data_IF_770330638265
#
_entry.id   IF_770330638265
#
_cell.length_a   1.000
_cell.length_b   1.000
_cell.length_c   1.000
_cell.angle_alpha   90.00
_cell.angle_beta   90.00
_cell.angle_gamma   90.00
#
_symmetry.space_group_name_H-M   'P 1'
#
loop_
_entity.id
_entity.type
_entity.pdbx_description
1 polymer ?
#
# COMPACT_ATOMS: atom_id res chain seq x y z
N UNK A 1 32.55 -1.53 11.17
CA UNK A 1 31.98 -2.34 10.76
C UNK A 1 30.74 -1.92 10.34
N UNK A 2 29.53 -2.05 11.14
CA UNK A 2 28.01 -1.68 10.65
C UNK A 2 28.27 0.16 10.32
N UNK A 3 29.25 0.46 10.50
CA UNK A 3 28.69 2.10 9.96
C UNK A 3 29.25 2.11 8.60
N UNK A 4 30.20 1.54 8.34
CA UNK A 4 30.50 1.47 7.41
C UNK A 4 29.97 0.46 5.87
N UNK A 5 29.35 -0.70 6.32
CA UNK A 5 28.17 -1.40 5.36
C UNK A 5 27.22 -0.71 5.26
N UNK A 6 26.66 0.22 6.38
CA UNK A 6 25.24 0.65 6.34
C UNK A 6 25.21 1.96 5.45
N UNK A 7 26.62 2.90 5.86
CA UNK A 7 26.73 3.72 4.60
C UNK A 7 26.75 3.37 3.19
N UNK A 8 27.55 2.37 3.22
CA UNK A 8 27.35 1.86 1.51
C UNK A 8 26.23 1.46 0.80
N UNK A 9 25.25 0.33 1.92
CA UNK A 9 24.10 0.53 1.32
C UNK A 9 23.25 1.68 1.27
N UNK A 10 22.90 3.11 2.62
CA UNK A 10 22.26 3.79 2.01
C UNK A 10 22.52 4.70 0.76
N UNK A 11 24.63 4.64 0.43
CA UNK A 11 24.06 5.26 -0.90
C UNK A 11 23.60 4.21 -2.30
N UNK A 12 23.81 3.03 -1.69
CA UNK A 12 22.96 2.47 -2.99
C UNK A 12 21.68 3.12 -3.01
N UNK A 13 20.93 2.77 -2.18
CA UNK A 13 19.25 3.01 -2.11
C UNK A 13 19.22 4.14 -2.79
N UNK A 14 19.87 5.19 -2.46
CA UNK A 14 19.40 6.54 -2.71
C UNK A 14 20.03 6.98 -4.23
N UNK A 15 20.73 5.73 -4.75
CA UNK A 15 20.92 5.83 -6.03
C UNK A 15 19.91 5.44 -6.95
N UNK A 16 19.59 3.96 -6.43
CA UNK A 16 18.47 3.43 -7.18
C UNK A 16 16.91 3.42 -7.00
N UNK A 17 16.54 3.74 -5.90
CA UNK A 17 15.18 4.22 -5.36
C UNK A 17 14.53 5.39 -6.49
N UNK A 18 15.54 6.49 -6.62
CA UNK A 18 14.55 7.22 -7.82
C UNK A 18 14.48 6.97 -8.42
N UNK A 19 14.64 5.96 -9.43
CA UNK A 19 14.42 5.56 -10.85
C UNK A 19 13.73 3.94 -10.64
N UNK A 20 13.60 3.62 -9.79
CA UNK A 20 13.29 2.62 -9.03
C UNK A 20 11.67 2.43 -9.93
N UNK A 21 11.26 1.56 -10.97
CA UNK A 21 9.97 1.06 -11.88
C UNK A 21 9.16 -0.13 -10.94
N UNK A 22 9.90 -0.47 -10.52
CA UNK A 22 8.98 -2.40 -9.96
C UNK A 22 8.78 -2.03 -8.14
N UNK A 23 7.50 -1.95 -8.04
CA UNK A 23 6.76 -1.60 -7.06
C UNK A 23 7.39 -3.17 -5.93
N UNK A 24 7.42 -4.28 -5.57
CA UNK A 24 8.32 -4.82 -5.29
C UNK A 24 9.27 -4.80 -4.65
N UNK A 25 10.20 -4.04 -5.66
CA UNK A 25 11.79 -3.88 -5.19
C UNK A 25 11.28 -2.95 -4.40
N UNK A 26 10.57 -1.45 -4.43
CA UNK A 26 10.51 -0.43 -3.94
C UNK A 26 10.16 -0.73 -2.38
N UNK A 27 8.77 -1.57 -2.05
CA UNK A 27 8.27 -2.23 -0.92
C UNK A 27 9.27 -2.92 -0.33
N UNK A 28 10.00 -3.81 -0.65
CA UNK A 28 10.98 -4.49 -0.05
C UNK A 28 12.47 -3.53 0.60
N UNK A 29 12.66 -2.48 -0.18
CA UNK A 29 13.96 -1.76 0.52
C UNK A 29 13.29 -1.18 1.26
N UNK A 30 12.14 -0.44 1.27
CA UNK A 30 11.50 0.49 2.19
C UNK A 30 11.86 -0.40 3.85
N UNK A 31 10.77 -1.36 3.74
CA UNK A 31 10.47 -2.14 4.71
C UNK A 31 12.34 -2.32 4.95
N UNK A 32 13.09 -2.54 4.55
CA UNK A 32 14.70 -2.88 4.61
C UNK A 32 15.22 -2.18 5.66
N UNK A 33 14.37 -0.99 5.11
CA UNK A 33 15.42 0.59 5.59
C UNK A 33 14.46 0.72 6.57
N UNK A 34 13.19 0.40 6.92
CA UNK A 34 12.62 0.34 8.19
C UNK A 34 13.32 -0.92 9.41
N UNK A 35 13.52 -1.97 8.91
CA UNK A 35 14.05 -2.82 9.97
C UNK A 35 15.51 -2.87 10.34
N UNK A 36 16.36 -2.39 9.33
CA UNK A 36 17.55 -1.60 9.97
C UNK A 36 17.49 -0.83 10.93
N UNK A 37 16.61 0.18 10.55
CA UNK A 37 16.33 1.51 11.52
C UNK A 37 17.18 2.87 10.63
N UNK A 38 17.47 2.74 9.66
CA UNK A 38 18.76 3.14 8.79
C UNK A 38 18.52 4.93 8.91
N UNK A 39 18.67 5.69 9.50
CA UNK A 39 18.41 7.39 9.33
C UNK A 39 18.96 7.93 7.71
N UNK A 40 17.92 8.19 6.84
CA UNK A 40 18.22 8.52 5.93
C UNK A 40 16.77 9.08 4.81
N UNK A 41 17.12 10.13 4.11
CA UNK A 41 16.13 10.18 3.19
C UNK A 41 16.20 9.61 1.91
N UNK A 42 14.56 8.93 1.76
CA UNK A 42 14.18 8.25 0.52
C UNK A 42 13.74 8.89 -0.11
N UNK A 43 13.82 9.07 -1.63
CA UNK A 43 13.39 10.06 -2.80
C UNK A 43 12.82 8.87 -3.44
N UNK A 44 11.45 8.55 -4.27
CA UNK A 44 11.07 7.32 -4.58
C UNK A 44 9.88 7.92 -5.59
N UNK A 45 9.26 7.40 -6.38
CA UNK A 45 8.05 8.07 -7.35
C UNK A 45 6.88 7.05 -7.11
N UNK A 46 6.30 7.79 -6.43
CA UNK A 46 4.66 7.29 -5.80
C UNK A 46 3.85 6.72 -7.16
N UNK A 47 3.82 4.97 -6.50
CA UNK A 47 3.30 4.67 -7.40
C UNK A 47 1.86 4.71 -7.95
N UNK A 48 0.86 5.43 -7.16
CA UNK A 48 -0.57 6.23 -7.19
C UNK A 48 -0.26 7.25 -7.96
N UNK A 49 0.24 8.28 -7.85
CA UNK A 49 0.19 9.73 -8.30
C UNK A 49 1.36 9.79 -9.56
N UNK A 50 2.20 8.77 -10.19
CA UNK A 50 3.43 9.66 -10.46
C UNK A 50 4.61 10.26 -10.18
N UNK A 51 4.20 10.93 -9.06
CA UNK A 51 5.11 11.92 -8.75
C UNK A 51 6.06 11.69 -8.15
N UNK A 52 7.34 12.06 -7.84
CA UNK A 52 8.66 11.96 -6.96
C UNK A 52 8.05 12.72 -5.47
N UNK A 53 8.43 11.76 -4.56
CA UNK A 53 8.35 12.22 -2.98
C UNK A 53 9.56 12.04 -2.46
N UNK A 54 9.63 12.68 -1.55
CA UNK A 54 10.93 12.59 -0.14
C UNK A 54 10.24 12.05 0.67
N UNK A 55 10.87 11.06 1.49
CA UNK A 55 10.32 10.66 2.78
C UNK A 55 11.36 10.45 3.65
N UNK A 56 11.46 10.99 5.11
CA UNK A 56 12.35 10.58 6.12
C UNK A 56 12.14 8.95 6.64
N UNK A 57 13.13 8.30 6.55
CA UNK A 57 13.12 7.25 7.04
C UNK A 57 12.63 7.10 8.38
N UNK A 58 12.72 7.98 9.19
CA UNK A 58 12.00 7.95 10.73
C UNK A 58 10.78 8.21 10.57
N UNK A 59 9.86 8.18 9.31
CA UNK A 59 8.75 8.32 8.83
C UNK A 59 7.97 6.73 8.76
N UNK A 60 9.23 5.98 8.40
CA UNK A 60 8.50 4.89 7.89
C UNK A 60 8.37 3.70 9.26
N UNK A 61 6.93 3.52 9.06
CA UNK A 61 6.59 2.32 9.68
C UNK A 61 6.70 1.02 9.44
N UNK A 62 6.49 -0.48 9.62
CA UNK A 62 6.39 -1.08 9.10
C UNK A 62 5.00 -1.83 8.46
N UNK A 63 4.92 -2.26 7.41
CA UNK A 63 3.87 -2.71 6.73
C UNK A 63 2.64 -2.54 7.23
N UNK A 64 2.47 -3.49 8.18
CA UNK A 64 1.52 -3.93 9.40
C UNK A 64 1.07 -2.88 10.05
N UNK A 65 1.67 -1.69 10.28
CA UNK A 65 1.41 -1.29 11.49
C UNK A 65 1.35 0.40 10.58
N UNK A 66 1.17 0.35 9.08
CA UNK A 66 0.89 1.56 8.41
C UNK A 66 -0.98 2.37 8.89
N UNK A 67 -0.58 3.53 9.20
CA UNK A 67 -2.21 4.44 9.88
C UNK A 67 -3.06 3.29 8.90
N UNK A 68 -2.94 3.91 7.13
CA UNK A 68 -4.22 3.27 6.54
C UNK A 68 -4.61 1.55 6.58
N UNK A 69 -3.72 0.63 6.75
CA UNK A 69 -3.90 -0.44 7.08
C UNK A 69 -4.96 -0.79 8.06
N UNK A 70 -3.94 -0.29 9.38
CA UNK A 70 -5.02 -0.43 10.47
C UNK A 70 -6.67 0.16 10.74
N UNK A 71 -6.33 1.40 9.59
CA UNK A 71 -7.86 1.96 9.88
C UNK A 71 -8.79 1.06 8.91
N UNK A 72 -8.53 0.41 7.69
CA UNK A 72 -8.86 -0.24 6.70
C UNK A 72 -9.12 -1.90 7.64
N UNK A 73 -7.92 -2.65 8.44
CA UNK A 73 -8.43 -3.44 8.89
C UNK A 73 -9.70 -2.94 10.06
N UNK A 74 -9.80 -2.21 10.85
CA UNK A 74 -10.76 -1.62 12.16
C UNK A 74 -12.09 -1.72 11.24
N UNK A 75 -12.15 -0.77 10.07
CA UNK A 75 -13.48 -0.81 9.50
C UNK A 75 -14.40 -2.10 9.10
N UNK A 76 -13.05 -3.19 8.13
CA UNK A 76 -13.26 -4.27 7.67
C UNK A 76 -14.00 -4.90 8.72
N UNK A 77 -13.53 -5.16 9.99
CA UNK A 77 -13.77 -5.84 11.33
C UNK A 77 -14.86 -5.13 11.73
N UNK A 78 -15.45 -4.54 11.52
CA UNK A 78 -16.66 -3.41 12.42
C UNK A 78 -17.88 -4.13 11.44
N UNK A 79 -17.71 -3.94 10.00
CA UNK A 79 -18.50 -3.94 8.74
C UNK A 79 -18.98 -5.81 8.64
N UNK A 80 -17.56 -6.54 9.44
CA UNK A 80 -17.95 -8.32 8.25
C UNK A 80 -17.81 -9.06 9.57
N UNK A 81 -16.69 -8.77 10.69
CA UNK A 81 -16.15 -9.96 11.55
C UNK A 81 -17.12 -10.40 12.07
N UNK A 82 -18.47 -10.28 12.36
CA UNK A 82 -19.76 -10.65 13.27
C UNK A 82 -20.43 -11.74 12.15
N UNK A 83 -20.86 -10.70 11.22
CA UNK A 83 -21.88 -11.19 10.14
C UNK A 83 -21.34 -12.46 8.68
N UNK A 84 -20.04 -12.02 8.43
CA UNK A 84 -19.89 -13.09 7.63
C UNK A 84 -18.29 -12.99 7.82
N UNK A 85 -18.13 -14.18 8.55
CA UNK A 85 -16.22 -14.44 8.63
C UNK A 85 -15.65 -14.66 7.50
N UNK A 86 -16.06 -15.38 6.98
CA UNK A 86 -15.39 -16.20 5.86
C UNK A 86 -15.23 -14.71 4.44
N UNK A 87 -15.64 -13.89 4.51
CA UNK A 87 -15.81 -13.23 3.76
C UNK A 87 -14.50 -12.14 4.68
N UNK A 88 -14.67 -11.77 5.24
CA UNK A 88 -13.89 -11.01 6.76
C UNK A 88 -12.79 -11.54 6.46
N UNK A 89 -12.38 -12.78 6.39
CA UNK A 89 -10.87 -13.18 6.25
C UNK A 89 -10.35 -13.09 4.82
N UNK A 90 -11.22 -13.50 4.31
CA UNK A 90 -10.68 -13.14 2.44
C UNK A 90 -10.07 -11.77 2.32
N UNK A 91 -10.83 -11.01 2.34
CA UNK A 91 -11.25 -9.91 2.23
C UNK A 91 -9.88 -9.14 3.02
N UNK A 92 -9.51 -9.16 4.60
CA UNK A 92 -8.54 -9.27 4.91
C UNK A 92 -7.11 -9.31 4.44
N UNK A 93 -6.83 -10.88 3.85
CA UNK A 93 -5.54 -11.33 3.51
C UNK A 93 -5.88 -10.57 2.29
N UNK A 94 -6.49 -9.72 1.16
CA UNK A 94 -6.66 -9.68 0.33
C UNK A 94 -6.04 -8.30 0.38
N UNK A 95 -6.76 -7.79 1.21
CA UNK A 95 -6.27 -5.78 1.34
C UNK A 95 -5.14 -5.83 2.16
N UNK A 96 -4.33 -6.61 2.84
CA UNK A 96 -3.06 -7.10 3.35
C UNK A 96 -1.84 -7.33 2.29
N UNK A 97 -2.44 -8.26 1.00
CA UNK A 97 -1.70 -8.64 0.38
C UNK A 97 -1.05 -6.95 -0.66
N UNK A 98 -2.47 -6.66 -1.20
CA UNK A 98 -2.41 -5.18 -1.92
C UNK A 98 -1.64 -3.96 -0.87
N UNK A 99 -1.83 -4.04 0.02
CA UNK A 99 -1.37 -2.85 0.90
C UNK A 99 0.17 -3.06 0.76
N UNK A 100 0.73 -4.41 1.03
CA UNK A 100 2.17 -4.64 1.05
C UNK A 100 3.09 -4.58 0.08
N UNK A 101 1.90 -4.69 -1.12
CA UNK A 101 2.68 -4.44 -2.52
C UNK A 101 2.87 -3.00 -2.81
N UNK A 102 2.54 -2.12 -2.44
CA UNK A 102 2.50 -0.76 -2.56
C UNK A 102 3.13 -0.19 -1.29
N UNK A 103 3.75 -0.65 -0.46
CA UNK A 103 4.47 -0.35 0.09
C UNK A 103 5.84 0.67 -0.43
N UNK A 104 5.53 1.76 0.04
CA UNK A 104 5.17 2.48 1.51
C UNK A 104 4.02 3.46 1.57
N UNK A 105 3.64 3.20 -0.46
CA UNK A 105 2.63 4.48 -0.92
C UNK A 105 1.24 4.10 -0.33
N UNK A 106 0.41 5.08 -0.06
CA UNK A 106 -1.06 5.09 0.46
C UNK A 106 -2.03 5.56 -0.51
N UNK A 107 -2.59 4.29 -0.75
CA UNK A 107 -3.77 4.70 -2.05
C UNK A 107 -4.61 6.26 -1.62
N UNK A 108 -4.60 6.97 -3.16
CA UNK A 108 -5.44 8.03 -2.76
C UNK A 108 -6.99 7.76 -2.73
N UNK A 109 -7.43 7.14 -1.12
CA UNK A 109 -8.44 7.13 -1.34
C UNK A 109 -8.55 7.09 0.27
N UNK A 110 -9.99 7.18 1.02
CA UNK A 110 -10.14 7.06 2.31
C UNK A 110 -10.27 5.40 2.76
N UNK A 111 -9.93 5.58 3.80
CA UNK A 111 -9.93 3.84 4.06
C UNK A 111 -11.35 3.40 4.36
N UNK A 112 -12.38 4.48 4.75
CA UNK A 112 -13.52 3.84 4.61
C UNK A 112 -13.99 3.89 3.23
N UNK A 113 -14.03 4.99 2.17
CA UNK A 113 -14.76 4.35 0.77
C UNK A 113 -13.84 3.33 0.32
N UNK A 114 -12.85 3.20 0.64
CA UNK A 114 -12.09 1.75 -0.11
C UNK A 114 -12.52 0.54 0.44
N UNK A 115 -12.70 0.42 1.84
CA UNK A 115 -13.34 -0.84 2.13
C UNK A 115 -14.96 -0.91 2.20
N UNK A 116 -15.47 0.21 2.07
CA UNK A 116 -17.21 -0.17 1.30
C UNK A 116 -17.20 -0.23 0.39
N UNK A 117 -16.40 0.17 -0.63
CA UNK A 117 -16.91 -0.32 -2.18
C UNK A 117 -15.94 -1.62 -2.46
N UNK A 118 -15.26 -2.17 -1.58
CA UNK A 118 -14.66 -3.39 -1.20
C UNK A 118 -15.60 -4.62 -1.01
N UNK A 119 -16.37 -3.95 0.07
CA UNK A 119 -17.51 -4.93 0.57
C UNK A 119 -18.49 -4.95 -0.60
N UNK A 120 -19.01 -4.17 -0.73
CA UNK A 120 -19.89 -3.92 -2.08
C UNK A 120 -19.68 -4.45 -3.22
N UNK A 121 -18.36 -4.79 -3.68
CA UNK A 121 -18.04 -5.27 -4.99
C UNK A 121 -18.09 -6.92 -4.44
N UNK A 122 -17.63 -7.46 -3.67
CA UNK A 122 -17.67 -8.97 -3.63
C UNK A 122 -18.93 -9.53 -2.65
N UNK A 123 -20.00 -8.65 -2.47
CA UNK A 123 -21.24 -9.38 -1.88
C UNK A 123 -22.11 -9.09 -2.95
N UNK A 124 -21.94 -7.92 -4.36
CA UNK A 124 -23.14 -8.18 -4.99
C UNK A 124 -22.47 -8.03 -6.40
N UNK A 125 -21.07 -8.12 -6.47
CA UNK A 125 -20.72 -8.34 -7.72
C UNK A 125 -20.67 -7.17 -8.54
N UNK A 126 -20.91 -5.46 -8.05
CA UNK A 126 -21.09 -4.37 -8.16
C UNK A 126 -20.97 -3.37 -7.43
N UNK A 127 -20.87 -2.19 -7.90
CA UNK A 127 -21.00 -0.85 -7.27
C UNK A 127 -22.65 -0.22 -7.21
N UNK A 128 -22.63 0.31 -5.88
CA UNK A 128 -23.84 1.09 -6.34
C UNK A 128 -23.83 2.19 -7.26
N UNK A 129 -24.92 2.61 -7.94
CA UNK A 129 -24.96 3.76 -8.35
C UNK A 129 -25.06 5.08 -8.04
N UNK A 130 -25.65 5.06 -6.67
CA UNK A 130 -25.88 5.83 -5.53
C UNK A 130 -24.25 6.23 -4.92
N UNK A 131 -23.55 6.26 -4.96
CA UNK A 131 -22.30 6.02 -4.49
C UNK A 131 -21.56 7.26 -5.49
N UNK A 132 -20.72 8.28 -5.13
CA UNK A 132 -20.00 9.20 -5.94
C UNK A 132 -19.75 9.00 -6.78
N UNK A 133 -19.59 9.47 -8.26
CA UNK A 133 -19.00 9.21 -9.67
C UNK A 133 -17.43 9.17 -9.50
N UNK A 134 -17.17 10.42 -8.56
CA UNK A 134 -15.45 10.21 -8.61
C UNK A 134 -14.74 9.86 -7.87
N UNK A 135 -15.13 9.55 -6.76
CA UNK A 135 -14.89 7.81 -5.42
C UNK A 135 -14.87 7.05 -5.97
N UNK A 136 -16.04 6.40 -7.52
CA UNK A 136 -16.04 5.48 -7.74
C UNK A 136 -14.82 5.26 -9.02
N UNK A 137 -14.67 6.08 -9.54
CA UNK A 137 -13.52 6.42 -10.65
C UNK A 137 -12.05 5.97 -9.58
N UNK A 138 -11.84 6.85 -8.53
CA UNK A 138 -10.48 6.94 -7.92
C UNK A 138 -10.65 5.52 -7.11
N UNK A 139 -11.39 4.52 -7.40
CA UNK A 139 -11.58 3.52 -6.43
C UNK A 139 -10.66 2.35 -7.63
N UNK A 140 -11.69 2.68 -8.93
CA UNK A 140 -11.79 1.38 -9.76
C UNK A 140 -10.00 1.86 -10.50
N UNK A 141 -9.69 3.28 -10.70
CA UNK A 141 -8.26 3.19 -10.92
C UNK A 141 -7.10 2.57 -9.82
N UNK A 142 -7.14 2.98 -8.32
CA UNK A 142 -6.56 2.21 -7.82
C UNK A 142 -6.37 0.59 -8.05
N UNK A 143 -7.38 0.00 -8.10
CA UNK A 143 -7.73 -1.74 -8.78
C UNK A 143 -7.36 -1.82 -10.08
N UNK A 144 -7.13 -1.10 -11.00
CA UNK A 144 -6.55 -1.38 -12.27
C UNK A 144 -4.83 -1.39 -12.14
N UNK A 145 -4.30 -0.39 -10.95
CA UNK A 145 -3.04 -0.70 -10.57
C UNK A 145 -2.66 -1.62 -10.16
N UNK A 146 -3.60 -1.66 -9.16
CA UNK A 146 -3.59 -3.42 -8.57
C UNK A 146 -3.15 -4.19 -9.61
N UNK A 147 -4.30 -4.91 -10.30
CA UNK A 147 -4.01 -5.76 -11.47
C UNK A 147 -2.69 -5.92 -12.24
N UNK A 148 -2.34 -4.61 -12.49
CA UNK A 148 -1.00 -4.28 -13.70
C UNK A 148 0.44 -4.90 -12.67
N UNK A 149 0.44 -4.06 -11.28
CA UNK A 149 1.49 -4.73 -10.34
C UNK A 149 1.28 -6.12 -10.32
N UNK A 150 0.26 -6.90 -10.48
CA UNK A 150 0.18 -8.40 -10.00
C UNK A 150 0.48 -9.19 -11.61
N UNK A 151 -0.02 -8.84 -12.08
CA UNK A 151 0.43 -8.98 -13.94
C UNK A 151 1.85 -9.44 -14.32
N UNK A 152 2.21 -8.15 -13.80
CA UNK A 152 4.10 -7.58 -14.12
C UNK A 152 4.52 -8.54 -12.89
N UNK A 153 4.60 -9.26 -11.95
CA UNK A 153 5.24 -10.11 -11.18
C UNK A 153 4.90 -11.77 -11.55
N UNK A 154 3.72 -12.17 -12.40
CA UNK A 154 3.79 -13.17 -13.02
C UNK A 154 4.35 -13.26 -14.05
#
# INVERSE_FOLDING_TARGET
MSCSSNATFQTIIQELLPNAQNPFLIAKTCELVNQLELSMDIYLKDVFTGKKIRIASSALTAPNQQPFMKACEQILAQSLANEDVALYEMLHEHMKQQLTLTYPFTPPISAKDYIRLTVQLYQTGRISEKEDKATIKQFQLIQEKYQKIIQNLL
#
